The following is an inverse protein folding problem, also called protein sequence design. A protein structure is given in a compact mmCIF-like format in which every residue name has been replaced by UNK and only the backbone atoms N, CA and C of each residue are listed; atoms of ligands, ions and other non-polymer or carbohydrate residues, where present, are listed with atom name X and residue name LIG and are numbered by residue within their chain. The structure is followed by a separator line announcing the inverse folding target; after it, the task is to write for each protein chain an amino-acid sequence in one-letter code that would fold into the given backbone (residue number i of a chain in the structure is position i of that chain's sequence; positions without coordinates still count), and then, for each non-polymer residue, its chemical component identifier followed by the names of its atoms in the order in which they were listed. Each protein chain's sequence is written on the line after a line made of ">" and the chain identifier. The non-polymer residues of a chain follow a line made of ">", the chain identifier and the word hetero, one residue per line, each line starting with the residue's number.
data_IF_849662281571
#
_entry.id   IF_849662281571
#
_cell.length_a   1.000
_cell.length_b   1.000
_cell.length_c   1.000
_cell.angle_alpha   90.00
_cell.angle_beta   90.00
_cell.angle_gamma   90.00
#
_symmetry.space_group_name_H-M   'P 1'
#
loop_
_entity.id
_entity.type
_entity.pdbx_description
1 polymer ?
#
# COMPACT_ATOMS: atom_id res chain seq x y z
N UNK A 1 -35.64 74.64 3.40
CA UNK A 1 -34.51 74.16 2.50
C UNK A 1 -33.65 73.00 3.20
N UNK A 2 -33.06 72.39 2.33
CA UNK A 2 -32.75 71.01 1.83
C UNK A 2 -32.09 69.71 2.91
N UNK A 3 -32.49 69.25 3.29
CA UNK A 3 -32.26 68.16 4.03
C UNK A 3 -30.86 67.26 2.99
N UNK A 4 -30.03 67.46 3.11
CA UNK A 4 -28.62 66.21 2.66
C UNK A 4 -29.05 65.16 3.10
N UNK A 5 -29.14 63.78 2.11
CA UNK A 5 -29.27 62.69 2.23
C UNK A 5 -27.76 62.10 2.40
N UNK A 6 -27.23 61.35 3.60
CA UNK A 6 -26.39 60.46 3.43
C UNK A 6 -26.60 59.51 2.53
N UNK A 7 -24.91 59.52 1.77
CA UNK A 7 -24.56 57.84 1.05
C UNK A 7 -23.25 57.75 1.63
N UNK A 8 -23.19 56.79 2.66
CA UNK A 8 -21.89 56.02 2.80
C UNK A 8 -21.95 55.00 1.81
N UNK A 9 -21.45 54.98 0.84
CA UNK A 9 -20.63 53.51 -0.24
C UNK A 9 -19.78 52.44 0.95
N UNK A 10 -20.60 51.90 1.61
CA UNK A 10 -19.60 51.02 2.43
C UNK A 10 -19.36 49.89 1.19
N UNK A 11 -18.08 49.73 0.90
CA UNK A 11 -17.49 48.74 -0.52
C UNK A 11 -17.26 47.72 0.92
N UNK A 12 -17.80 46.76 1.12
CA UNK A 12 -17.75 45.32 1.44
C UNK A 12 -16.97 44.71 0.10
N UNK A 13 -15.54 44.96 0.21
CA UNK A 13 -14.84 43.89 -0.33
C UNK A 13 -14.78 42.65 0.22
N UNK A 14 -15.83 41.51 0.14
CA UNK A 14 -16.01 40.39 0.65
C UNK A 14 -14.64 39.66 -0.53
N UNK A 15 -13.23 39.23 0.48
CA UNK A 15 -12.28 38.45 -0.48
C UNK A 15 -13.37 37.56 -0.80
N UNK A 16 -13.63 36.43 -1.58
CA UNK A 16 -14.01 35.75 -1.74
C UNK A 16 -13.07 34.86 -1.91
N UNK A 17 -11.82 34.65 -0.80
CA UNK A 17 -11.19 33.16 -1.11
C UNK A 17 -12.24 32.15 -2.01
N UNK A 18 -11.34 32.01 -3.29
CA UNK A 18 -12.07 31.26 -4.20
C UNK A 18 -11.22 29.71 -3.34
N UNK A 19 -11.81 28.99 -1.94
CA UNK A 19 -11.28 27.94 -1.88
C UNK A 19 -11.13 26.90 -2.75
N UNK A 20 -9.77 26.99 -3.67
CA UNK A 20 -9.48 26.28 -5.00
C UNK A 20 -10.34 24.12 -4.23
N UNK A 21 -11.56 24.28 -5.65
CA UNK A 21 -12.56 23.65 -5.25
C UNK A 21 -11.40 21.74 -5.65
N UNK A 22 -11.68 20.89 -4.59
CA UNK A 22 -10.66 19.93 -4.21
C UNK A 22 -11.66 19.00 -4.73
N UNK A 23 -11.30 17.84 -5.81
CA UNK A 23 -11.85 16.67 -5.74
C UNK A 23 -11.59 15.51 -4.34
N UNK A 24 -12.66 14.75 -4.55
CA UNK A 24 -12.89 13.29 -3.25
C UNK A 24 -11.63 13.13 -2.53
N UNK A 25 -10.33 13.47 -3.44
CA UNK A 25 -9.18 12.99 -3.00
C UNK A 25 -8.33 14.34 -2.38
N UNK A 26 -8.71 15.29 -2.13
CA UNK A 26 -8.01 16.79 -1.41
C UNK A 26 -7.12 17.13 -2.98
N UNK A 27 -7.13 16.98 -3.89
CA UNK A 27 -6.42 17.24 -5.02
C UNK A 27 -6.92 18.51 -5.80
N UNK A 28 -6.26 19.50 -6.63
CA UNK A 28 -6.84 20.48 -6.99
C UNK A 28 -7.89 20.36 -8.03
N UNK A 29 -8.89 21.19 -8.71
CA UNK A 29 -9.72 20.69 -9.74
C UNK A 29 -9.27 20.98 -10.65
N UNK A 30 -9.98 20.08 -11.30
CA UNK A 30 -9.10 19.86 -12.91
C UNK A 30 -9.35 21.38 -13.84
N UNK A 31 -8.27 22.00 -14.65
CA UNK A 31 -8.11 22.78 -15.81
C UNK A 31 -9.50 23.15 -16.37
N UNK A 32 -10.24 23.67 -16.34
CA UNK A 32 -11.32 23.94 -17.78
C UNK A 32 -10.56 24.12 -19.38
N UNK A 33 -11.51 23.34 -20.36
CA UNK A 33 -11.17 23.63 -21.56
C UNK A 33 -9.77 22.68 -21.49
N UNK A 34 -9.01 21.65 -20.90
CA UNK A 34 -8.26 21.02 -21.11
C UNK A 34 -8.85 19.55 -21.41
N UNK A 35 -8.69 19.15 -22.78
CA UNK A 35 -9.19 17.73 -23.28
C UNK A 35 -8.08 16.27 -22.50
N UNK A 36 -9.19 15.55 -22.24
CA UNK A 36 -8.14 14.00 -21.88
C UNK A 36 -7.30 13.68 -23.01
N UNK A 37 -5.96 13.21 -22.76
CA UNK A 37 -5.35 12.46 -23.69
C UNK A 37 -5.33 11.04 -23.34
N UNK A 38 -5.34 10.26 -24.81
CA UNK A 38 -5.40 9.16 -24.17
C UNK A 38 -4.59 8.15 -25.37
N UNK A 39 -4.28 6.72 -25.22
CA UNK A 39 -3.73 5.94 -25.91
C UNK A 39 -3.67 5.93 -27.02
N UNK A 40 -2.62 6.52 -28.40
CA UNK A 40 -2.55 6.69 -29.38
C UNK A 40 -2.86 8.70 -29.73
N UNK A 41 -3.04 9.24 -28.91
CA UNK A 41 -3.31 10.45 -29.10
C UNK A 41 -2.27 11.15 -29.41
N UNK A 42 -1.84 12.06 -29.98
CA UNK A 42 -0.84 13.47 -30.28
C UNK A 42 -0.74 14.36 -29.32
N UNK A 43 0.79 14.40 -28.18
CA UNK A 43 0.79 15.04 -27.00
C UNK A 43 1.17 16.60 -27.39
N UNK A 44 -0.16 17.38 -26.72
CA UNK A 44 0.81 19.20 -27.49
C UNK A 44 1.34 19.21 -27.14
N UNK A 45 2.44 20.27 -27.25
CA UNK A 45 3.57 20.89 -26.33
C UNK A 45 3.39 21.85 -25.16
N UNK A 46 3.03 20.42 -24.22
CA UNK A 46 2.94 21.49 -22.83
C UNK A 46 4.25 21.98 -22.07
N UNK A 47 4.02 22.73 -21.69
CA UNK A 47 5.38 23.41 -20.83
C UNK A 47 5.05 22.69 -19.31
N UNK A 48 6.11 22.29 -19.10
CA UNK A 48 6.08 21.20 -17.65
C UNK A 48 7.09 22.50 -16.80
N UNK A 49 6.51 23.24 -15.47
CA UNK A 49 7.34 24.06 -15.07
C UNK A 49 7.29 23.70 -13.62
N UNK A 50 8.38 24.55 -12.57
CA UNK A 50 8.46 23.92 -11.43
C UNK A 50 9.54 23.11 -10.97
N UNK A 51 9.77 22.59 -11.72
CA UNK A 51 10.59 20.92 -12.03
C UNK A 51 11.92 21.49 -10.25
N UNK A 52 11.80 20.50 -9.70
CA UNK A 52 12.70 20.44 -8.50
C UNK A 52 13.87 19.27 -8.85
N UNK A 53 15.06 18.95 -8.29
CA UNK A 53 15.86 17.86 -8.15
C UNK A 53 16.30 18.08 -9.56
N UNK A 54 16.17 18.78 -10.28
CA UNK A 54 16.98 18.43 -11.99
C UNK A 54 17.83 20.09 -12.59
N UNK A 55 18.49 19.64 -13.63
CA UNK A 55 19.33 21.00 -14.11
C UNK A 55 18.05 21.91 -15.01
N UNK A 56 17.16 21.54 -15.20
CA UNK A 56 16.03 22.56 -15.68
C UNK A 56 15.05 22.60 -14.60
N UNK A 57 14.28 23.92 -14.80
CA UNK A 57 13.54 24.24 -13.42
C UNK A 57 11.97 23.90 -14.66
N UNK A 58 11.88 24.04 -15.61
CA UNK A 58 11.23 23.92 -16.51
C UNK A 58 11.56 23.24 -18.20
N UNK A 59 10.74 22.70 -18.68
CA UNK A 59 11.02 21.66 -19.91
C UNK A 59 9.81 21.71 -20.66
N UNK A 60 9.52 21.17 -22.05
CA UNK A 60 8.10 21.35 -23.04
C UNK A 60 8.52 19.64 -22.79
N UNK A 61 7.16 19.30 -23.31
CA UNK A 61 7.06 17.82 -24.03
C UNK A 61 7.59 17.70 -25.34
N UNK A 62 7.82 18.67 -25.87
CA UNK A 62 7.63 18.40 -27.18
C UNK A 62 10.01 18.15 -27.52
N UNK A 63 10.66 18.81 -26.75
CA UNK A 63 12.22 18.88 -25.63
C UNK A 63 12.35 17.38 -25.99
N UNK A 64 11.37 16.33 -25.97
CA UNK A 64 11.31 14.70 -25.60
C UNK A 64 11.32 14.10 -26.84
N UNK A 65 10.90 14.64 -27.96
CA UNK A 65 10.28 14.17 -29.45
C UNK A 65 11.00 12.93 -29.69
N UNK A 66 12.34 12.55 -30.07
CA UNK A 66 13.09 11.53 -29.96
C UNK A 66 13.77 10.97 -29.11
N UNK A 67 13.36 11.34 -27.85
CA UNK A 67 13.45 10.45 -26.13
C UNK A 67 12.40 9.87 -25.65
N UNK A 68 12.11 8.65 -24.50
CA UNK A 68 11.33 8.06 -23.81
C UNK A 68 10.90 9.40 -23.02
N UNK A 69 9.56 10.22 -22.76
CA UNK A 69 9.43 10.66 -21.60
C UNK A 69 8.41 9.87 -21.15
N UNK A 70 8.68 9.44 -19.69
CA UNK A 70 7.76 8.96 -18.92
C UNK A 70 7.65 9.71 -17.33
N UNK A 71 6.15 10.44 -17.72
CA UNK A 71 5.64 10.98 -16.58
C UNK A 71 5.44 9.60 -15.01
N UNK A 72 5.50 10.00 -13.73
CA UNK A 72 5.28 9.32 -13.01
C UNK A 72 4.46 10.50 -12.01
N UNK A 73 3.36 9.66 -12.05
CA UNK A 73 2.53 10.63 -11.10
C UNK A 73 3.02 9.92 -9.30
N UNK A 74 2.55 10.70 -8.69
CA UNK A 74 2.57 10.47 -7.04
C UNK A 74 2.19 11.45 -6.33
N UNK A 75 2.06 10.98 -5.04
CA UNK A 75 1.73 11.77 -3.50
C UNK A 75 2.94 11.27 -2.50
N UNK A 76 3.03 11.84 -1.49
CA UNK A 76 3.63 11.61 -0.21
C UNK A 76 2.74 10.45 0.65
N UNK A 77 2.14 10.25 0.64
CA UNK A 77 0.99 9.25 0.98
C UNK A 77 1.38 8.05 0.53
N UNK A 78 1.46 7.82 -1.10
CA UNK A 78 1.89 6.33 -1.31
C UNK A 78 3.12 5.91 -1.09
N UNK A 79 2.54 4.61 -0.40
CA UNK A 79 3.95 4.03 0.11
C UNK A 79 4.42 3.11 -1.10
N UNK A 80 3.61 2.82 -1.81
CA UNK A 80 3.79 1.79 -3.35
C UNK A 80 5.28 2.91 -3.92
N UNK A 81 4.22 4.06 -4.88
CA UNK A 81 5.19 5.16 -5.49
C UNK A 81 6.76 5.69 -4.33
N UNK A 82 6.59 5.67 -3.74
CA UNK A 82 7.86 6.00 -2.20
C UNK A 82 8.81 4.50 -2.95
N UNK A 83 8.14 3.37 -2.43
CA UNK A 83 9.05 2.32 -2.57
C UNK A 83 9.69 2.32 -3.69
N UNK A 84 9.23 2.52 -5.23
CA UNK A 84 9.15 2.52 -6.57
C UNK A 84 11.00 3.19 -6.50
N UNK A 85 10.76 4.77 -5.98
CA UNK A 85 11.74 5.57 -6.18
C UNK A 85 13.20 5.35 -6.60
N UNK A 86 13.47 4.60 -5.45
CA UNK A 86 15.28 4.17 -6.01
C UNK A 86 15.50 3.04 -7.31
N UNK A 87 14.45 2.33 -7.71
CA UNK A 87 14.09 2.02 -8.89
C UNK A 87 14.17 2.94 -10.15
N UNK A 88 13.08 3.54 -10.46
CA UNK A 88 13.39 4.41 -10.89
C UNK A 88 14.51 5.31 -11.43
N UNK A 89 15.11 5.48 -10.23
CA UNK A 89 16.31 6.13 -10.63
C UNK A 89 17.54 5.47 -10.83
N UNK A 90 17.65 4.21 -10.26
CA UNK A 90 18.43 3.73 -11.05
C UNK A 90 18.59 3.49 -12.42
N UNK A 91 16.75 3.32 -12.70
CA UNK A 91 16.73 3.45 -14.78
C UNK A 91 17.17 4.65 -15.39
N UNK A 92 16.97 5.78 -14.61
CA UNK A 92 17.56 7.06 -14.87
C UNK A 92 18.77 6.97 -15.19
N UNK A 93 19.60 6.50 -14.81
CA UNK A 93 21.21 6.58 -14.77
C UNK A 93 21.38 5.12 -15.99
N UNK A 94 21.07 4.20 -16.11
CA UNK A 94 21.07 3.44 -16.89
C UNK A 94 20.88 3.46 -18.45
N UNK A 95 19.57 4.72 -18.49
CA UNK A 95 19.18 5.12 -19.69
C UNK A 95 19.75 5.90 -20.37
N UNK A 96 20.23 7.33 -19.24
CA UNK A 96 20.85 8.12 -19.19
C UNK A 96 20.20 9.53 -20.43
N UNK A 97 20.50 9.91 -21.25
CA UNK A 97 19.67 11.09 -22.43
C UNK A 97 18.63 10.41 -23.38
N UNK A 98 18.82 8.69 -23.42
CA UNK A 98 17.58 8.32 -24.07
C UNK A 98 16.25 8.29 -23.53
N UNK A 99 15.89 8.43 -22.14
CA UNK A 99 15.04 8.69 -21.47
C UNK A 99 14.92 10.11 -20.47
N UNK A 100 13.36 10.48 -20.23
CA UNK A 100 13.07 11.38 -18.85
C UNK A 100 12.27 10.38 -17.91
N UNK A 101 12.62 10.22 -17.31
CA UNK A 101 11.94 9.77 -15.99
C UNK A 101 11.33 10.65 -15.27
N UNK A 102 10.21 11.71 -15.07
CA UNK A 102 10.32 12.65 -14.35
C UNK A 102 8.76 12.64 -13.46
N UNK A 103 9.12 12.26 -12.28
CA UNK A 103 8.05 12.55 -11.21
C UNK A 103 6.94 13.69 -11.24
N UNK A 104 5.37 13.48 -11.08
CA UNK A 104 4.65 14.41 -10.83
C UNK A 104 3.91 14.30 -9.58
N UNK A 105 3.71 15.73 -9.24
CA UNK A 105 3.01 15.60 -8.07
C UNK A 105 1.89 17.16 -8.33
N UNK A 106 1.50 17.15 -7.81
CA UNK A 106 0.01 18.31 -7.26
C UNK A 106 0.60 19.06 -6.32
N UNK A 107 1.31 18.38 -5.30
CA UNK A 107 1.75 18.83 -3.93
C UNK A 107 2.77 19.97 -4.05
N UNK A 108 2.87 20.99 -3.24
CA UNK A 108 3.55 21.98 -3.21
C UNK A 108 4.98 22.17 -3.15
N UNK A 109 5.82 22.57 -3.84
CA UNK A 109 6.90 22.38 -3.87
C UNK A 109 7.92 22.38 -1.85
N UNK A 110 7.32 23.32 -1.47
CA UNK A 110 7.93 23.31 0.15
C UNK A 110 7.76 21.74 0.68
N UNK A 111 6.20 21.17 0.40
CA UNK A 111 5.80 19.93 1.19
C UNK A 111 6.81 18.80 0.49
N UNK A 112 7.09 18.86 -0.49
CA UNK A 112 7.92 17.87 -1.70
C UNK A 112 9.32 17.86 -1.09
N UNK A 113 10.28 18.90 -0.99
CA UNK A 113 11.69 19.44 -0.69
C UNK A 113 11.63 18.73 1.22
N UNK A 114 10.91 19.00 2.28
CA UNK A 114 10.84 18.64 3.03
C UNK A 114 10.65 17.41 3.24
N UNK A 115 9.57 16.71 2.30
CA UNK A 115 9.07 15.05 2.45
C UNK A 115 11.07 14.31 1.88
N UNK A 116 11.37 14.75 1.13
CA UNK A 116 12.74 14.18 0.55
C UNK A 116 14.10 14.36 1.72
N UNK A 117 13.84 15.47 2.62
CA UNK A 117 15.02 16.23 3.80
C UNK A 117 14.42 14.95 5.29
N UNK A 118 13.45 14.51 5.05
CA UNK A 118 13.23 14.08 6.29
C UNK A 118 12.34 12.41 6.00
N UNK A 119 12.72 12.01 4.81
CA UNK A 119 12.01 10.82 4.68
C UNK A 119 13.51 9.59 4.84
N UNK A 120 13.71 9.06 5.77
CA UNK A 120 14.45 8.16 5.97
C UNK A 120 15.04 6.95 5.01
N UNK A 121 13.67 6.58 4.44
CA UNK A 121 14.12 5.39 3.64
C UNK A 121 14.48 6.01 2.28
N UNK A 122 14.51 6.92 1.37
CA UNK A 122 15.16 7.43 0.46
C UNK A 122 16.68 8.36 0.90
N UNK A 123 16.87 8.48 1.97
CA UNK A 123 18.21 9.48 2.39
C UNK A 123 19.14 8.31 2.66
N UNK A 124 18.43 6.78 3.34
CA UNK A 124 19.96 5.60 3.39
C UNK A 124 20.03 5.18 2.28
N UNK A 125 19.77 5.44 1.03
CA UNK A 125 20.88 4.77 -0.44
C UNK A 125 21.36 5.59 -0.02
N UNK A 126 22.72 5.26 -1.30
CA UNK A 126 23.71 5.87 -1.36
C UNK A 126 24.13 5.71 -3.19
N UNK A 127 23.82 7.34 -3.55
CA UNK A 127 23.75 8.52 -3.01
C UNK A 127 22.13 8.40 -2.46
N UNK A 128 21.73 9.29 -1.90
CA UNK A 128 20.41 9.72 -1.75
C UNK A 128 19.56 9.97 -2.70
N UNK A 129 18.23 9.03 -2.60
CA UNK A 129 17.49 9.39 -3.64
C UNK A 129 16.68 10.69 -3.87
N UNK A 130 16.97 11.45 -4.74
CA UNK A 130 16.39 12.66 -5.45
C UNK A 130 16.19 12.43 -6.21
N UNK A 131 14.31 12.54 -6.79
CA UNK A 131 13.61 11.92 -7.86
C UNK A 131 13.51 13.80 -8.41
N UNK A 132 13.83 13.65 -9.80
CA UNK A 132 13.42 15.21 -10.54
C UNK A 132 12.09 15.14 -10.60
N UNK A 133 11.35 15.88 -10.32
CA UNK A 133 9.85 16.46 -9.99
C UNK A 133 9.58 17.76 -9.98
N UNK A 134 8.06 17.58 -11.06
CA UNK A 134 7.39 18.78 -11.04
C UNK A 134 6.25 18.51 -9.95
N UNK A 135 6.25 19.71 -9.45
CA UNK A 135 5.20 19.85 -8.27
C UNK A 135 4.43 21.08 -8.64
N UNK A 136 3.12 21.38 -7.55
CA UNK A 136 2.44 22.07 -7.88
C UNK A 136 1.63 21.77 -9.21
N UNK A 137 1.59 20.48 -9.87
CA UNK A 137 1.03 20.32 -11.14
C UNK A 137 -0.46 20.35 -10.80
N UNK A 138 -1.13 20.78 -12.03
CA UNK A 138 -2.38 21.12 -12.04
C UNK A 138 -2.73 20.76 -13.44
N UNK A 139 -1.70 20.88 -14.50
CA UNK A 139 -1.70 20.96 -15.93
C UNK A 139 -1.70 19.03 -16.44
N UNK A 140 -0.65 19.17 -16.60
CA UNK A 140 -0.58 16.90 -16.50
C UNK A 140 -1.52 16.29 -16.39
N UNK A 141 -2.58 16.86 -15.03
CA UNK A 141 -3.25 15.94 -14.13
C UNK A 141 -4.29 16.26 -14.92
N UNK A 142 -4.78 17.32 -16.04
CA UNK A 142 -5.81 17.52 -16.38
C UNK A 142 -6.18 16.82 -17.67
N UNK A 143 -5.14 16.91 -18.89
CA UNK A 143 -4.75 15.82 -19.79
C UNK A 143 -4.74 14.56 -19.42
N UNK A 144 -4.34 14.13 -18.43
CA UNK A 144 -3.86 12.41 -18.10
C UNK A 144 -4.55 12.31 -16.81
N UNK A 145 -5.65 12.24 -17.05
CA UNK A 145 -6.51 12.17 -15.49
C UNK A 145 -6.74 10.71 -15.15
N UNK A 146 -6.65 10.50 -13.48
CA UNK A 146 -6.41 9.51 -13.01
C UNK A 146 -7.22 9.45 -11.19
N UNK A 147 -6.95 8.49 -11.32
CA UNK A 147 -8.22 7.93 -9.71
C UNK A 147 -7.24 7.78 -8.63
N UNK A 148 -6.29 6.97 -8.99
CA UNK A 148 -5.12 6.13 -8.18
C UNK A 148 -3.89 6.26 -8.31
N UNK A 149 -2.96 6.56 -7.51
CA UNK A 149 -1.23 6.38 -7.63
C UNK A 149 -0.78 5.43 -7.10
N UNK A 150 0.20 4.91 -7.82
CA UNK A 150 1.17 5.26 -8.84
C UNK A 150 0.84 5.38 -10.40
N UNK A 151 0.36 6.61 -11.11
CA UNK A 151 -0.19 6.51 -12.60
C UNK A 151 0.71 6.92 -13.58
N UNK A 152 0.85 5.85 -15.03
CA UNK A 152 2.28 6.55 -15.14
C UNK A 152 1.84 6.45 -17.02
N UNK A 153 3.04 7.51 -17.68
CA UNK A 153 2.53 7.67 -18.69
C UNK A 153 3.45 7.64 -20.03
N UNK A 154 3.62 6.76 -20.70
CA UNK A 154 4.67 6.89 -21.46
C UNK A 154 4.79 7.51 -22.89
N UNK A 155 5.39 8.46 -23.07
CA UNK A 155 5.41 9.24 -24.36
C UNK A 155 6.76 8.82 -25.21
N UNK A 156 6.51 8.34 -26.43
CA UNK A 156 7.18 8.69 -27.39
C UNK A 156 7.17 8.67 -28.75
N UNK A 157 8.18 9.32 -29.28
CA UNK A 157 7.85 10.57 -31.07
C UNK A 157 6.54 11.08 -30.35
N UNK A 158 6.16 12.17 -29.28
CA UNK A 158 5.47 12.62 -29.82
C UNK A 158 4.05 12.23 -29.46
N UNK A 159 3.70 10.65 -28.69
CA UNK A 159 2.54 9.94 -28.65
C UNK A 159 2.28 9.61 -27.63
N UNK A 160 1.21 9.32 -26.91
CA UNK A 160 1.26 8.49 -25.48
C UNK A 160 0.97 7.03 -26.44
N UNK A 161 2.11 6.28 -25.96
CA UNK A 161 2.16 5.05 -26.04
C UNK A 161 1.64 4.25 -25.11
N UNK A 162 1.50 4.49 -23.90
CA UNK A 162 0.69 3.64 -22.71
C UNK A 162 0.49 4.25 -21.95
N UNK A 163 -0.74 3.85 -21.05
CA UNK A 163 -0.61 4.30 -19.75
C UNK A 163 -1.34 2.80 -18.76
N UNK A 164 0.21 3.11 -17.51
CA UNK A 164 0.31 1.82 -16.76
C UNK A 164 0.25 2.18 -15.36
N UNK A 165 0.63 0.78 -14.58
CA UNK A 165 0.83 1.26 -13.33
C UNK A 165 2.56 1.39 -13.03
N UNK A 166 3.53 1.75 -11.76
CA UNK A 166 4.79 1.75 -11.71
C UNK A 166 5.46 0.46 -11.78
N UNK A 167 4.79 -0.48 -12.06
CA UNK A 167 5.45 -2.07 -11.99
C UNK A 167 6.32 -1.97 -13.65
N UNK A 168 5.09 -1.85 -14.78
CA UNK A 168 5.85 -1.44 -16.28
C UNK A 168 7.06 -0.93 -16.44
N UNK A 169 7.69 0.37 -15.17
CA UNK A 169 8.95 0.77 -16.01
C UNK A 169 9.25 -0.10 -15.29
N UNK A 170 10.40 -0.78 -16.18
CA UNK A 170 11.47 -1.71 -16.07
C UNK A 170 12.68 -1.58 -17.24
N UNK A 171 13.91 -1.82 -17.59
CA UNK A 171 14.59 -2.02 -18.68
C UNK A 171 14.16 -2.65 -19.45
N UNK A 172 13.99 -3.67 -19.85
CA UNK A 172 12.64 -4.46 -20.80
C UNK A 172 12.12 -3.74 -20.81
N UNK A 173 10.84 -3.17 -20.45
CA UNK A 173 10.00 -2.36 -21.58
C UNK A 173 10.42 -0.95 -22.24
N UNK A 174 11.22 -0.21 -21.15
CA UNK A 174 11.94 1.00 -21.61
C UNK A 174 12.56 0.14 -23.11
N UNK A 175 13.40 -0.86 -23.33
CA UNK A 175 14.11 -0.91 -24.37
C UNK A 175 13.27 -1.02 -25.47
N UNK A 176 12.18 -2.62 -24.94
CA UNK A 176 11.36 -2.51 -26.03
C UNK A 176 10.83 -1.19 -26.61
N UNK A 177 10.33 -0.16 -25.80
CA UNK A 177 9.44 0.93 -26.48
C UNK A 177 10.64 1.98 -27.11
N UNK A 178 12.08 2.03 -26.55
CA UNK A 178 13.28 2.81 -27.60
C UNK A 178 13.56 1.77 -29.10
N UNK A 179 13.30 0.48 -28.71
CA UNK A 179 13.22 -0.48 -30.37
C UNK A 179 12.26 -0.06 -30.83
N UNK A 180 11.26 0.55 -31.19
CA UNK A 180 9.77 1.10 -31.41
C UNK A 180 8.99 -0.45 -31.61
N UNK A 181 9.02 -1.37 -30.49
CA UNK A 181 8.60 -2.23 -30.56
C UNK A 181 6.75 -2.09 -30.01
N UNK A 182 5.64 -2.45 -30.88
CA UNK A 182 3.98 -2.19 -30.12
C UNK A 182 4.10 -2.57 -28.51
N UNK A 183 3.84 -1.68 -27.70
CA UNK A 183 3.41 -2.29 -26.59
C UNK A 183 2.07 -2.65 -26.59
N UNK A 184 2.46 -4.30 -26.13
CA UNK A 184 1.58 -5.29 -25.27
C UNK A 184 1.14 -5.23 -24.11
N UNK A 185 1.44 -4.35 -23.21
CA UNK A 185 1.05 -4.46 -21.62
C UNK A 185 -0.22 -4.10 -21.32
N UNK A 186 -0.66 -4.61 -20.36
CA UNK A 186 -1.50 -4.60 -18.85
C UNK A 186 -1.97 -3.25 -18.98
N UNK A 187 -2.99 -2.08 -19.62
CA UNK A 187 -3.10 -1.16 -18.85
C UNK A 187 -4.02 -0.80 -17.66
N UNK A 188 -3.48 0.36 -17.44
CA UNK A 188 -3.82 0.87 -16.02
C UNK A 188 -5.51 0.92 -15.99
N UNK A 189 -6.78 0.72 -15.16
CA UNK A 189 -8.13 0.99 -15.31
C UNK A 189 -8.21 1.80 -13.95
N UNK A 190 -8.18 2.73 -13.90
CA UNK A 190 -9.20 3.57 -12.53
C UNK A 190 -10.52 3.55 -12.65
N UNK A 191 -10.87 2.74 -13.06
CA UNK A 191 -12.77 2.42 -12.95
C UNK A 191 -13.09 1.35 -12.38
N UNK A 192 -12.41 0.57 -11.66
CA UNK A 192 -12.40 -0.17 -10.82
C UNK A 192 -13.18 0.33 -9.58
N UNK A 193 -13.55 -0.35 -8.93
CA UNK A 193 -14.46 -0.11 -7.63
C UNK A 193 -14.30 -1.50 -6.96
N UNK A 194 -13.38 -1.50 -6.10
CA UNK A 194 -13.48 -2.98 -5.00
C UNK A 194 -14.99 -3.66 -4.41
N UNK A 195 -15.95 -2.31 -4.09
CA UNK A 195 -16.99 -2.14 -3.78
C UNK A 195 -18.46 -2.73 -4.34
N UNK A 196 -17.61 -2.82 -5.44
CA UNK A 196 -19.07 -4.09 -6.65
C UNK A 196 -18.12 -5.27 -7.15
N UNK A 197 -19.10 -6.05 -7.29
CA UNK A 197 -18.81 -7.78 -7.79
C UNK A 197 -17.50 -7.80 -8.71
N UNK A 198 -16.99 -8.82 -8.88
CA UNK A 198 -16.19 -9.61 -9.97
C UNK A 198 -16.47 -9.60 -10.98
N UNK A 199 -17.98 -10.54 -10.61
CA UNK A 199 -18.19 -11.00 -12.04
C UNK A 199 -20.10 -10.65 -11.88
N UNK A 200 -20.56 -10.01 -12.97
CA UNK A 200 -21.62 -9.81 -13.10
C UNK A 200 -22.15 -11.18 -13.63
N UNK A 201 -23.46 -11.94 -12.73
CA UNK A 201 -24.55 -13.06 -13.09
C UNK A 201 -25.37 -12.56 -13.74
N UNK A 202 -25.14 -11.67 -15.43
CA UNK A 202 -26.51 -11.22 -16.40
C UNK A 202 -27.09 -12.69 -16.71
N UNK A 203 -26.98 -13.57 -16.78
CA UNK A 203 -27.57 -14.73 -17.43
C UNK A 203 -28.53 -15.34 -16.02
N UNK A 204 -28.52 -15.15 -15.10
CA UNK A 204 -28.99 -15.43 -13.29
C UNK A 204 -30.46 -14.87 -13.25
N UNK A 205 -31.51 -15.14 -13.00
CA UNK A 205 -32.71 -14.15 -12.74
C UNK A 205 -32.27 -13.99 -10.95
N UNK A 206 -32.20 -12.05 -10.96
CA UNK A 206 -32.07 -11.33 -9.89
C UNK A 206 -33.07 -11.04 -9.42
N UNK A 207 -34.29 -11.94 -9.29
CA UNK A 207 -35.61 -11.42 -9.01
C UNK A 207 -35.71 -11.98 -7.59
N UNK A 208 -35.40 -12.22 -6.44
CA UNK A 208 -35.83 -12.73 -5.15
C UNK A 208 -36.71 -13.89 -5.33
N UNK A 209 -37.68 -13.65 -5.96
CA UNK A 209 -39.16 -14.54 -6.01
C UNK A 209 -39.00 -15.51 -7.24
N UNK A 210 -37.70 -15.82 -8.14
CA UNK A 210 -38.27 -16.72 -8.71
C UNK A 210 -36.71 -17.64 -9.11
N UNK A 211 -35.70 -17.40 -8.56
CA UNK A 211 -34.93 -18.07 -8.33
C UNK A 211 -33.87 -17.94 -7.32
N UNK A 212 -34.08 -18.29 -5.76
CA UNK A 212 -32.97 -18.24 -4.96
C UNK A 212 -31.78 -18.50 -5.32
N UNK A 213 -30.60 -16.78 -5.46
CA UNK A 213 -29.24 -16.92 -5.14
C UNK A 213 -28.72 -17.60 -3.94
N UNK A 214 -27.66 -18.12 -4.09
CA UNK A 214 -27.28 -19.31 -2.74
C UNK A 214 -25.88 -18.45 -2.80
N UNK A 215 -25.36 -17.94 -3.87
CA UNK A 215 -23.84 -17.74 -3.77
C UNK A 215 -23.10 -18.43 -5.07
N UNK A 216 -21.76 -17.58 -4.51
CA UNK A 216 -20.69 -17.97 -5.73
C UNK A 216 -18.96 -17.57 -4.78
N UNK A 217 -18.14 -18.82 -5.10
CA UNK A 217 -16.81 -18.34 -5.80
C UNK A 217 -15.98 -18.17 -6.84
N UNK A 218 -15.56 -16.89 -7.17
CA UNK A 218 -14.52 -17.05 -8.32
C UNK A 218 -13.08 -16.78 -7.49
N UNK A 219 -11.85 -17.79 -8.31
CA UNK A 219 -11.33 -17.26 -8.62
C UNK A 219 -10.55 -17.04 -10.04
N UNK A 220 -9.38 -16.23 -10.20
CA UNK A 220 -8.40 -15.66 -11.23
C UNK A 220 -7.26 -15.54 -10.92
N UNK A 221 -6.42 -15.60 -12.39
CA UNK A 221 -5.37 -14.79 -12.00
C UNK A 221 -5.85 -13.37 -12.22
N UNK A 222 -4.42 -12.61 -12.36
CA UNK A 222 -4.01 -11.21 -12.15
C UNK A 222 -4.94 -10.65 -13.59
N UNK A 223 -5.70 -9.29 -12.51
CA UNK A 223 -6.09 -8.51 -13.49
C UNK A 223 -5.37 -7.15 -13.51
N UNK A 224 -5.29 -7.18 -15.12
CA UNK A 224 -5.17 -5.98 -15.58
C UNK A 224 -5.45 -4.59 -15.31
N UNK A 225 -6.73 -4.65 -15.00
CA UNK A 225 -7.84 -3.43 -14.65
C UNK A 225 -7.71 -3.36 -13.21
N UNK A 226 -6.78 -3.57 -12.19
CA UNK A 226 -6.31 -3.59 -10.97
C UNK A 226 -4.80 -3.31 -10.44
N UNK A 227 -4.66 -2.51 -9.62
CA UNK A 227 -3.49 -2.59 -9.26
C UNK A 227 -3.16 -3.52 -8.66
N UNK A 228 -1.75 -4.19 -8.71
CA UNK A 228 -1.31 -5.33 -7.91
C UNK A 228 -1.03 -4.59 -6.49
N UNK A 229 -1.08 -5.89 -5.41
CA UNK A 229 -1.58 -5.21 -4.05
C UNK A 229 -2.39 -4.30 -3.71
N UNK A 230 -3.97 -4.15 -4.54
CA UNK A 230 -4.48 -3.10 -3.75
C UNK A 230 -4.94 -4.05 -2.42
N UNK A 231 -5.10 -3.24 -1.10
CA UNK A 231 -4.47 -4.20 -0.48
C UNK A 231 -6.05 -4.67 0.40
N UNK A 232 -5.45 -5.54 1.17
CA UNK A 232 -6.38 -6.30 2.24
C UNK A 232 -7.44 -7.05 1.45
N UNK A 233 -8.82 -7.36 2.85
CA UNK A 233 -9.82 -8.15 2.69
C UNK A 233 -10.52 -7.08 2.75
N UNK A 234 -11.67 -7.17 1.54
CA UNK A 234 -13.17 -6.34 1.52
C UNK A 234 -13.94 -7.49 2.04
N UNK A 235 -14.88 -6.84 2.88
CA UNK A 235 -15.87 -7.43 3.55
C UNK A 235 -17.46 -6.26 3.41
N UNK A 236 -18.05 -6.72 2.79
CA UNK A 236 -19.60 -6.16 2.72
C UNK A 236 -20.79 -7.15 3.03
N UNK A 237 -21.42 -6.04 3.93
CA UNK A 237 -23.20 -6.84 3.82
C UNK A 237 -23.83 -5.97 3.18
N UNK A 238 -24.37 -6.51 2.31
CA UNK A 238 -25.64 -5.74 1.93
C UNK A 238 -27.43 -6.54 2.45
N UNK A 239 -27.90 -6.09 3.46
CA UNK A 239 -28.94 -5.86 3.91
C UNK A 239 -30.12 -5.75 3.32
N UNK A 240 -30.21 -5.03 2.23
CA UNK A 240 -31.18 -4.96 1.60
C UNK A 240 -31.21 -5.96 0.50
N UNK A 241 -30.47 -7.21 -0.09
CA UNK A 241 -30.18 -7.68 -0.55
C UNK A 241 -30.16 -9.19 0.25
N UNK A 242 -29.54 -9.22 1.58
CA UNK A 242 -29.27 -10.25 2.68
C UNK A 242 -28.02 -11.16 1.80
N UNK A 243 -27.09 -10.20 1.67
CA UNK A 243 -25.80 -11.21 0.85
C UNK A 243 -24.64 -10.73 1.56
N UNK A 244 -23.89 -11.52 1.63
CA UNK A 244 -22.64 -11.29 2.62
C UNK A 244 -21.71 -11.54 1.23
N UNK A 245 -20.70 -10.44 1.02
CA UNK A 245 -19.37 -10.53 -0.14
C UNK A 245 -17.69 -10.76 0.77
N UNK A 246 -17.02 -11.54 0.54
CA UNK A 246 -15.61 -11.23 0.73
C UNK A 246 -14.82 -11.48 -0.31
N UNK A 247 -13.88 -10.41 -0.75
CA UNK A 247 -13.05 -10.36 -1.74
C UNK A 247 -11.67 -9.82 -1.28
N UNK A 248 -10.66 -10.70 -2.79
CA UNK A 248 -9.23 -9.85 -2.62
C UNK A 248 -8.70 -9.81 -4.33
N UNK A 249 -8.11 -8.66 -4.31
CA UNK A 249 -7.68 -8.38 -5.50
C UNK A 249 -5.79 -8.29 -5.93
N UNK A 250 -5.37 -9.15 -6.62
CA UNK A 250 -4.08 -9.23 -7.44
C UNK A 250 -3.42 -8.96 -5.86
N UNK A 251 -3.58 -10.08 -5.04
CA UNK A 251 -2.55 -10.72 -4.47
C UNK A 251 -1.80 -12.06 -4.33
N UNK A 252 -0.41 -12.19 -3.63
CA UNK A 252 0.39 -13.35 -4.41
C UNK A 252 -0.26 -14.46 -2.88
N UNK A 253 0.15 -15.96 -3.35
CA UNK A 253 -0.31 -16.64 -2.46
C UNK A 253 -0.12 -16.20 -0.90
N UNK A 254 1.31 -16.02 -0.67
CA UNK A 254 1.86 -15.44 0.74
C UNK A 254 0.62 -14.73 1.46
N UNK A 255 0.62 -13.45 0.92
CA UNK A 255 -0.39 -12.72 1.00
C UNK A 255 -2.04 -12.91 1.29
N UNK A 256 -2.05 -14.01 0.41
CA UNK A 256 -3.64 -14.52 0.41
C UNK A 256 -3.93 -15.28 1.85
N UNK A 257 -3.00 -16.00 2.42
CA UNK A 257 -2.96 -16.97 3.49
C UNK A 257 -2.83 -15.99 4.72
N UNK A 258 -2.56 -14.74 4.42
CA UNK A 258 -1.66 -13.93 5.73
C UNK A 258 -3.13 -13.33 5.75
N UNK A 259 -3.68 -13.15 4.76
CA UNK A 259 -4.54 -11.93 5.25
C UNK A 259 -5.92 -13.26 5.59
N UNK A 260 -6.34 -13.94 5.31
CA UNK A 260 -7.39 -15.52 5.56
C UNK A 260 -7.25 -15.68 6.91
N UNK A 261 -6.03 -16.35 7.28
CA UNK A 261 -5.37 -16.59 8.61
C UNK A 261 -5.69 -15.74 9.45
N UNK A 262 -5.57 -14.74 9.30
CA UNK A 262 -5.48 -13.55 10.27
C UNK A 262 -7.34 -13.40 9.80
N UNK A 263 -8.01 -13.51 9.64
CA UNK A 263 -9.39 -12.91 9.04
C UNK A 263 -10.34 -14.32 9.63
N UNK A 264 -10.00 -15.38 9.88
CA UNK A 264 -10.19 -16.61 10.63
C UNK A 264 -10.31 -16.10 11.60
N UNK A 265 -9.26 -15.58 12.60
CA UNK A 265 -9.35 -15.24 14.17
C UNK A 265 -10.23 -14.51 14.41
N UNK A 266 -11.24 -14.31 15.39
CA UNK A 266 -12.09 -13.51 16.09
C UNK A 266 -11.43 -12.37 16.26
N UNK A 267 -11.98 -10.97 16.23
CA UNK A 267 -11.56 -9.68 16.19
C UNK A 267 -11.14 -9.48 17.65
N UNK A 268 -10.15 -9.64 17.86
CA UNK A 268 -9.42 -8.74 19.73
C UNK A 268 -9.89 -7.45 19.87
N UNK A 269 -10.34 -6.98 20.65
CA UNK A 269 -10.45 -6.00 21.43
C UNK A 269 -9.53 -5.13 22.03
N UNK A 270 -9.10 -4.02 22.54
CA UNK A 270 -8.00 -3.60 23.26
C UNK A 270 -8.71 -4.29 24.92
N UNK A 271 -9.49 -4.41 25.24
CA UNK A 271 -10.27 -5.05 26.40
C UNK A 271 -9.87 -6.51 26.11
N UNK A 272 -10.05 -6.75 25.23
CA UNK A 272 -9.00 -8.73 25.84
C UNK A 272 -7.73 -8.58 25.71
N UNK A 273 -6.93 -7.79 25.14
CA UNK A 273 -5.75 -7.68 24.89
C UNK A 273 -5.42 -7.30 26.54
N UNK A 274 -5.63 -6.67 26.82
CA UNK A 274 -5.53 -5.98 28.38
C UNK A 274 -5.51 -7.61 29.50
N UNK A 275 -6.23 -8.42 28.76
CA UNK A 275 -7.10 -9.38 29.96
C UNK A 275 -6.15 -10.55 29.62
N UNK A 276 -5.73 -10.58 27.84
CA UNK A 276 -4.69 -11.99 28.02
C UNK A 276 -3.87 -11.37 26.72
N UNK A 277 -2.54 -10.96 26.73
CA UNK A 277 -1.71 -10.19 26.39
C UNK A 277 -1.21 -11.20 24.73
N UNK A 278 -1.60 -12.73 25.19
CA UNK A 278 -1.48 -13.83 24.13
C UNK A 278 -2.19 -13.25 22.97
N UNK A 279 -2.91 -12.46 23.05
CA UNK A 279 -4.21 -12.12 22.18
C UNK A 279 -3.78 -11.48 21.10
N UNK A 280 -2.22 -10.37 21.16
CA UNK A 280 -1.94 -9.50 20.06
C UNK A 280 -2.15 -10.08 19.23
N UNK A 281 -2.72 -9.28 17.97
CA UNK A 281 -2.24 -10.20 16.44
C UNK A 281 -0.70 -9.92 16.34
N UNK A 282 0.12 -10.83 15.76
CA UNK A 282 1.58 -11.06 15.78
C UNK A 282 1.87 -10.28 14.41
N UNK A 283 2.25 -9.63 14.23
CA UNK A 283 3.08 -8.81 13.19
C UNK A 283 3.53 -9.93 12.04
N UNK A 284 3.73 -9.64 10.67
CA UNK A 284 4.85 -10.69 9.48
C UNK A 284 5.45 -10.66 9.96
N UNK A 285 6.29 -11.54 10.89
CA UNK A 285 7.90 -11.69 11.03
C UNK A 285 7.77 -12.94 10.09
N UNK A 286 9.37 -13.28 9.73
CA UNK A 286 9.29 -14.24 9.00
C UNK A 286 9.23 -15.76 9.39
N UNK A 287 10.30 -15.48 10.58
CA UNK A 287 10.07 -16.93 11.47
C UNK A 287 8.90 -17.32 12.06
N UNK A 288 7.55 -16.10 11.68
CA UNK A 288 6.03 -16.76 12.13
C UNK A 288 5.61 -17.16 11.02
N UNK A 289 6.02 -17.35 9.82
CA UNK A 289 5.75 -17.80 8.23
C UNK A 289 6.50 -18.66 8.07
N UNK A 290 5.88 -20.07 7.92
CA UNK A 290 6.54 -21.28 7.39
C UNK A 290 5.98 -21.68 6.39
N UNK A 291 6.66 -22.07 5.00
CA UNK A 291 6.22 -22.76 4.04
C UNK A 291 7.11 -24.27 4.05
N UNK A 292 6.28 -24.82 3.78
CA UNK A 292 6.45 -26.23 3.49
C UNK A 292 6.11 -26.87 2.74
N UNK A 293 6.68 -26.50 0.81
CA UNK A 293 6.40 -26.60 -0.03
C UNK A 293 7.08 -26.96 -0.91
N UNK A 294 6.71 -27.59 -2.05
CA UNK A 294 8.02 -28.39 -2.93
C UNK A 294 8.52 -26.99 -3.77
N UNK A 295 7.31 -25.88 -4.06
CA UNK A 295 7.58 -24.98 -5.09
C UNK A 295 8.01 -23.53 -4.12
N UNK A 296 8.74 -22.87 -3.84
CA UNK A 296 8.60 -21.67 -3.33
C UNK A 296 8.48 -20.43 -3.85
N UNK A 297 8.87 -20.77 -5.20
CA UNK A 297 9.25 -19.82 -6.24
C UNK A 297 7.68 -18.67 -6.43
N UNK A 298 6.43 -19.96 -6.36
CA UNK A 298 5.02 -19.63 -6.31
C UNK A 298 4.45 -18.56 -5.26
N UNK A 299 5.59 -18.45 -4.36
CA UNK A 299 5.25 -17.38 -2.82
C UNK A 299 6.14 -16.41 -2.65
N UNK A 300 7.45 -16.60 -3.16
CA UNK A 300 8.02 -15.25 -3.52
C UNK A 300 9.16 -15.32 -4.74
N UNK A 301 8.99 -14.52 -5.13
CA UNK A 301 10.43 -14.53 -6.44
C UNK A 301 12.05 -14.32 -6.05
N UNK A 302 11.95 -15.74 -6.23
CA UNK A 302 13.51 -16.62 -5.95
C UNK A 302 14.34 -16.41 -6.87
N UNK A 303 13.77 -16.73 -8.24
CA UNK A 303 14.31 -16.17 -9.20
C UNK A 303 15.17 -15.21 -9.65
N UNK A 304 14.92 -14.12 -9.11
CA UNK A 304 14.94 -12.84 -9.73
C UNK A 304 14.88 -12.64 -11.11
N UNK A 305 13.07 -13.36 -11.04
CA UNK A 305 12.44 -12.91 -12.19
C UNK A 305 12.06 -11.30 -12.17
N UNK A 306 11.70 -10.50 -13.53
CA UNK A 306 11.11 -9.32 -13.28
C UNK A 306 10.17 -9.97 -12.99
N UNK A 307 9.90 -8.80 -11.86
CA UNK A 307 8.87 -8.85 -10.52
C UNK A 307 7.32 -8.64 -11.54
N UNK A 308 7.39 -7.77 -12.18
CA UNK A 308 5.95 -7.51 -13.14
C UNK A 308 5.77 -9.13 -14.02
N UNK A 309 6.60 -10.05 -14.44
CA UNK A 309 6.35 -10.88 -14.68
C UNK A 309 5.70 -12.35 -13.97
N UNK A 310 6.61 -12.16 -12.54
CA UNK A 310 6.45 -13.00 -11.56
C UNK A 310 4.94 -12.75 -10.92
N UNK A 311 4.55 -11.10 -10.92
CA UNK A 311 3.37 -10.71 -10.60
C UNK A 311 2.39 -11.41 -11.13
N UNK A 312 2.22 -11.31 -12.37
CA UNK A 312 1.28 -11.65 -13.46
C UNK A 312 1.02 -13.64 -13.37
N UNK A 313 1.90 -13.97 -13.22
CA UNK A 313 2.05 -15.42 -13.35
C UNK A 313 1.40 -16.01 -11.66
N UNK A 314 1.71 -15.46 -10.51
CA UNK A 314 1.72 -15.62 -9.12
C UNK A 314 0.38 -14.71 -8.09
N UNK A 315 0.22 -13.87 -8.94
CA UNK A 315 -0.89 -12.84 -7.94
C UNK A 315 -2.60 -13.23 -8.06
N UNK A 316 -3.28 -13.16 -7.71
CA UNK A 316 -5.25 -14.14 -7.98
C UNK A 316 -6.07 -12.90 -7.44
N UNK A 317 -7.00 -12.71 -7.88
CA UNK A 317 -8.31 -12.41 -7.37
C UNK A 317 -9.25 -13.39 -6.93
N UNK A 318 -9.69 -13.35 -5.86
CA UNK A 318 -10.72 -14.01 -5.54
C UNK A 318 -11.88 -13.40 -4.67
N UNK A 319 -13.15 -14.14 -5.13
CA UNK A 319 -14.47 -13.14 -4.25
C UNK A 319 -15.28 -14.83 -4.32
N UNK A 320 -15.74 -14.18 -3.12
CA UNK A 320 -16.88 -15.05 -2.52
C UNK A 320 -18.25 -14.04 -2.03
N UNK A 321 -19.64 -14.78 -2.64
CA UNK A 321 -20.67 -14.01 -2.42
C UNK A 321 -21.57 -15.24 -1.83
N UNK A 322 -22.27 -14.78 -0.69
CA UNK A 322 -23.28 -15.74 -0.26
C UNK A 322 -24.52 -15.13 0.40
N UNK A 323 -25.81 -15.71 0.20
CA UNK A 323 -27.12 -15.35 0.64
C UNK A 323 -26.63 -15.23 1.66
N UNK A 324 -27.40 -14.87 2.91
CA UNK A 324 -27.48 -14.34 3.97
C UNK A 324 -25.87 -13.47 4.84
N UNK A 325 -26.63 -12.74 5.88
CA UNK A 325 -25.47 -12.02 6.66
C UNK A 325 -24.51 -12.91 7.35
N UNK A 326 -23.96 -13.39 6.57
CA UNK A 326 -22.86 -14.00 7.39
C UNK A 326 -21.64 -13.33 7.58
N UNK A 327 -21.47 -13.60 8.84
CA UNK A 327 -20.25 -12.57 9.54
C UNK A 327 -18.62 -13.43 8.75
N UNK A 328 -17.68 -12.07 9.00
CA UNK A 328 -16.43 -12.04 7.94
C UNK A 328 -15.49 -13.20 8.24
N UNK A 329 -15.58 -13.24 9.96
CA UNK A 329 -14.63 -14.55 10.33
C UNK A 329 -15.17 -15.70 9.35
N UNK A 330 -16.56 -16.41 9.58
CA UNK A 330 -16.81 -17.40 8.90
C UNK A 330 -16.94 -17.30 7.20
N UNK A 331 -17.20 -16.61 6.32
CA UNK A 331 -16.33 -16.22 5.43
C UNK A 331 -15.11 -16.45 5.07
N UNK A 332 -14.34 -15.88 5.75
CA UNK A 332 -12.49 -16.73 5.61
C UNK A 332 -12.51 -17.49 5.87
N UNK A 333 -12.91 -18.17 6.99
CA UNK A 333 -13.00 -20.26 7.18
C UNK A 333 -13.09 -21.10 5.77
N UNK A 334 -14.16 -20.52 4.98
CA UNK A 334 -14.91 -21.20 4.14
C UNK A 334 -13.81 -20.39 2.61
N UNK A 335 -13.42 -19.16 2.69
CA UNK A 335 -12.53 -18.97 1.74
C UNK A 335 -11.09 -19.51 1.89
N UNK A 336 -10.64 -19.57 3.13
CA UNK A 336 -9.35 -20.46 3.71
C UNK A 336 -9.89 -21.83 3.18
N UNK A 337 -10.40 -22.40 3.31
CA UNK A 337 -10.93 -23.98 2.92
C UNK A 337 -10.74 -24.13 1.00
N UNK A 338 -11.65 -23.26 0.77
CA UNK A 338 -11.48 -22.95 -0.77
C UNK A 338 -10.49 -23.14 -1.70
N UNK A 339 -9.62 -22.19 -1.27
CA UNK A 339 -8.47 -21.86 -1.88
C UNK A 339 -7.16 -22.60 -1.46
N UNK A 340 -7.13 -23.70 0.22
CA UNK A 340 -6.82 -24.88 0.01
C UNK A 340 -6.69 -26.25 -1.16
N UNK A 341 -7.92 -26.41 -1.32
CA UNK A 341 -8.31 -26.99 -2.27
C UNK A 341 -7.98 -26.83 -3.57
N UNK A 342 -8.11 -25.45 -4.30
CA UNK A 342 -7.78 -24.88 -5.62
C UNK A 342 -6.64 -25.26 -5.78
N UNK A 343 -5.82 -24.69 -4.89
CA UNK A 343 -4.12 -24.73 -4.81
C UNK A 343 -3.83 -26.41 -4.73
N UNK A 344 -4.04 -27.19 -3.90
CA UNK A 344 -3.84 -28.15 -3.46
C UNK A 344 -2.62 -27.91 -2.31
N UNK A 345 -2.96 -26.87 -1.05
CA UNK A 345 -2.06 -26.40 -0.12
C UNK A 345 -3.04 -26.29 1.41
N UNK A 346 -2.30 -26.16 2.46
CA UNK A 346 -2.52 -26.22 3.43
C UNK A 346 -2.36 -25.45 4.56
N UNK A 347 -3.07 -24.31 4.36
CA UNK A 347 -2.54 -22.98 5.30
C UNK A 347 -3.52 -23.01 6.56
N UNK A 348 -2.89 -23.02 7.66
CA UNK A 348 -3.04 -23.03 9.18
C UNK A 348 -2.43 -22.48 10.00
N UNK A 349 -2.62 -22.06 11.14
CA UNK A 349 -1.91 -22.14 12.44
C UNK A 349 -1.67 -23.07 12.71
N UNK A 350 -0.38 -23.11 13.31
CA UNK A 350 0.43 -24.19 14.31
C UNK A 350 1.32 -23.77 15.38
N UNK A 351 1.14 -24.61 16.32
CA UNK A 351 2.97 -23.86 17.20
C UNK A 351 3.72 -24.66 16.76
N UNK A 352 4.57 -24.19 17.41
CA UNK A 352 6.28 -24.27 17.19
C UNK A 352 7.91 -23.56 17.81
N UNK A 353 8.67 -24.44 18.47
CA UNK A 353 9.36 -24.17 18.72
C UNK A 353 10.13 -23.30 18.38
N UNK A 354 10.70 -22.11 18.30
CA UNK A 354 11.64 -21.28 17.62
C UNK A 354 12.17 -20.17 18.71
N UNK A 355 13.71 -20.10 18.57
CA UNK A 355 14.12 -18.95 18.95
C UNK A 355 13.15 -17.70 19.20
N UNK A 356 13.14 -16.85 20.23
CA UNK A 356 12.80 -15.81 20.77
C UNK A 356 13.57 -14.67 20.99
N UNK A 357 13.04 -13.40 21.07
CA UNK A 357 13.38 -12.48 22.27
C UNK A 357 12.29 -12.03 23.28
N UNK A 358 12.51 -12.82 24.63
CA UNK A 358 11.24 -12.71 25.33
C UNK A 358 11.80 -11.09 26.28
N UNK A 359 10.55 -10.79 26.17
CA UNK A 359 10.30 -9.94 27.06
C UNK A 359 9.60 -10.16 28.73
N UNK A 360 10.81 -9.71 29.61
CA UNK A 360 10.45 -10.38 31.14
C UNK A 360 10.66 -9.40 31.98
N UNK A 361 9.73 -9.57 32.95
CA UNK A 361 9.98 -8.74 34.59
C UNK A 361 11.20 -9.29 34.91
N UNK A 362 11.99 -7.88 35.04
CA UNK A 362 12.98 -8.19 36.53
C UNK A 362 13.08 -8.73 37.96
N UNK A 363 13.86 -8.38 39.00
CA UNK A 363 13.81 -8.20 40.10
C UNK A 363 13.37 -6.86 41.06
N UNK A 364 13.70 -5.89 39.58
CA UNK A 364 13.47 -4.28 39.57
C UNK A 364 12.32 -4.08 40.10
N UNK A 365 12.30 -2.61 40.83
CA UNK A 365 10.93 -2.38 40.80
C UNK A 365 10.39 -1.39 39.14
N UNK A 366 9.24 -1.46 38.85
CA UNK A 366 9.04 -0.49 37.53
C UNK A 366 9.10 0.83 38.22
N UNK A 367 9.65 1.23 37.31
CA UNK A 367 10.01 3.08 37.23
C UNK A 367 9.67 3.67 35.74
N UNK A 368 8.87 4.70 35.48
CA UNK A 368 8.36 5.65 34.44
C UNK A 368 6.99 4.91 34.26
N UNK A 369 6.63 4.12 34.74
CA UNK A 369 4.87 3.87 34.23
C UNK A 369 4.38 4.93 34.31
N UNK A 370 3.44 5.53 33.42
CA UNK A 370 2.68 6.34 33.16
C UNK A 370 1.22 5.38 33.23
N UNK A 371 0.14 5.93 33.62
CA UNK A 371 -1.27 5.52 33.36
C UNK A 371 -1.84 5.77 31.65
N UNK A 372 -2.15 4.55 31.34
CA UNK A 372 -3.02 3.88 29.84
C UNK A 372 -2.70 5.53 29.36
N UNK A 373 -2.80 5.72 28.00
CA UNK A 373 -3.17 6.79 27.00
C UNK A 373 -2.50 8.04 27.07
N UNK A 374 -1.34 7.86 28.25
CA UNK A 374 -1.03 9.07 28.41
C UNK A 374 0.66 9.59 27.94
N UNK A 375 0.55 8.90 26.78
CA UNK A 375 1.66 9.33 25.46
C UNK A 375 3.20 8.17 25.69
N UNK A 376 3.15 7.54 26.66
CA UNK A 376 3.75 6.42 27.06
C UNK A 376 3.50 5.60 25.54
N UNK A 377 4.27 4.17 25.61
CA UNK A 377 3.98 2.52 25.15
C UNK A 377 4.07 1.51 25.69
N UNK A 378 3.09 0.90 25.32
CA UNK A 378 2.61 -0.54 26.07
C UNK A 378 3.56 -1.34 26.17
N UNK A 379 3.86 -2.63 26.72
CA UNK A 379 4.71 -3.84 26.14
C UNK A 379 4.58 -4.06 25.04
N UNK A 380 3.02 -4.50 24.91
CA UNK A 380 2.71 -4.94 23.41
C UNK A 380 3.38 -4.04 22.89
N UNK A 381 2.90 -2.71 22.84
CA UNK A 381 3.53 -1.96 21.51
C UNK A 381 4.67 -1.85 21.39
N UNK A 382 5.71 -1.72 22.20
CA UNK A 382 7.37 -1.90 22.47
C UNK A 382 7.85 -3.12 21.64
N UNK A 383 7.32 -4.20 22.02
CA UNK A 383 7.85 -5.75 22.04
C UNK A 383 7.15 -6.06 20.19
N UNK A 384 5.68 -5.36 19.63
CA UNK A 384 5.61 -5.24 17.96
C UNK A 384 6.61 -4.45 17.55
N UNK A 385 6.59 -3.22 18.05
CA UNK A 385 6.86 -1.83 16.72
C UNK A 385 8.38 -1.75 17.04
N UNK A 386 8.78 -2.12 18.15
CA UNK A 386 10.54 -1.84 17.96
C UNK A 386 11.33 -3.28 17.94
N UNK A 387 10.70 -4.17 18.01
CA UNK A 387 11.50 -5.37 18.16
C UNK A 387 10.99 -6.20 16.47
N UNK A 388 9.55 -6.73 16.85
CA UNK A 388 9.17 -7.62 15.90
C UNK A 388 9.01 -7.29 14.00
N UNK A 389 8.30 -6.02 14.25
CA UNK A 389 8.29 -4.93 13.04
C UNK A 389 9.47 -5.20 12.07
N UNK A 390 11.13 -4.68 12.81
CA UNK A 390 12.07 -4.54 12.10
C UNK A 390 12.61 -5.99 11.28
N UNK A 391 12.37 -7.22 11.84
CA UNK A 391 12.25 -7.95 11.09
C UNK A 391 14.06 -8.70 11.25
N UNK A 392 14.71 -7.66 12.01
CA UNK A 392 16.34 -7.97 12.49
C UNK A 392 16.86 -8.70 13.12
N UNK A 393 15.31 -8.83 13.89
CA UNK A 393 15.96 -9.62 15.53
C UNK A 393 14.95 -11.09 15.24
N UNK A 394 15.39 -12.31 16.07
CA UNK A 394 14.58 -13.12 16.39
C UNK A 394 13.45 -12.93 16.88
N UNK A 395 11.88 -13.70 16.59
CA UNK A 395 10.81 -13.24 17.02
C UNK A 395 10.44 -12.69 18.32
N UNK A 396 9.94 -11.60 18.74
CA UNK A 396 9.93 -10.87 20.01
C UNK A 396 8.20 -11.16 20.72
N UNK A 397 8.41 -11.69 21.95
CA UNK A 397 6.78 -12.27 23.12
C UNK A 397 7.07 -11.44 24.49
N UNK A 398 5.75 -11.29 24.60
CA UNK A 398 5.77 -10.70 25.93
C UNK A 398 5.44 -11.82 27.22
N UNK A 399 6.29 -11.81 28.33
CA UNK A 399 6.54 -12.88 29.13
C UNK A 399 6.29 -11.82 30.51
N UNK A 400 5.74 -10.56 30.58
CA UNK A 400 6.57 -9.87 31.59
C UNK A 400 4.66 -9.94 32.43
N UNK A 401 3.47 -9.81 31.97
CA UNK A 401 2.05 -10.00 32.10
C UNK A 401 1.86 -8.32 32.70
N UNK A 402 2.22 -7.86 31.95
CA UNK A 402 1.36 -6.54 32.19
C UNK A 402 1.22 -5.70 30.99
N UNK A 403 0.30 -6.50 30.04
CA UNK A 403 -0.09 -5.93 28.73
C UNK A 403 -0.39 -4.62 28.68
N UNK A 404 -1.49 -4.22 28.35
CA UNK A 404 -1.95 -2.75 28.59
C UNK A 404 -2.04 -1.58 29.56
N UNK A 405 -2.01 -2.77 30.59
CA UNK A 405 -2.14 -1.85 31.87
C UNK A 405 -1.43 -0.49 32.03
N UNK A 406 -0.61 -0.63 31.80
CA UNK A 406 0.85 0.31 31.88
C UNK A 406 1.60 0.80 30.55
N UNK A 407 1.69 1.95 30.51
CA UNK A 407 2.46 2.89 29.34
C UNK A 407 3.52 2.72 29.89
N UNK A 408 5.13 2.69 29.34
CA UNK A 408 6.47 3.36 29.79
C UNK A 408 6.57 4.34 28.52
N UNK A 409 7.35 5.52 29.47
CA UNK A 409 7.89 6.16 28.78
C UNK A 409 9.49 5.86 28.27
N UNK A 410 9.67 5.00 27.24
CA UNK A 410 10.81 5.10 27.39
C UNK A 410 11.01 4.94 26.03
N UNK A 411 12.25 6.21 25.68
CA UNK A 411 12.97 6.61 24.49
C UNK A 411 13.69 5.46 23.73
N UNK A 412 13.19 4.98 22.44
CA UNK A 412 13.77 4.24 21.61
C UNK A 412 15.36 4.31 21.66
N UNK A 413 16.57 3.87 21.77
CA UNK A 413 17.90 3.88 22.11
C UNK A 413 18.60 4.41 20.54
N UNK A 414 19.65 4.17 20.70
CA UNK A 414 20.34 4.61 19.06
C UNK A 414 20.25 2.98 18.08
N UNK A 415 18.97 2.53 18.11
CA UNK A 415 18.96 1.71 17.25
C UNK A 415 18.98 0.48 17.19
N UNK A 416 19.62 -0.02 18.31
CA UNK A 416 20.82 -1.78 18.48
C UNK A 416 19.56 -2.08 19.55
N UNK A 417 20.07 -3.25 19.30
CA UNK A 417 19.05 -4.64 20.29
C UNK A 417 20.05 -3.95 22.00
N UNK A 418 21.09 -3.66 21.62
CA UNK A 418 22.10 -3.76 23.05
C UNK A 418 21.62 -2.35 23.87
N UNK A 419 21.42 -1.21 23.16
CA UNK A 419 20.96 0.19 23.66
C UNK A 419 19.58 -0.13 23.84
N UNK A 420 18.48 -0.60 23.40
CA UNK A 420 17.58 -0.56 23.24
C UNK A 420 16.79 -1.78 25.12
N UNK A 421 18.00 -3.06 25.12
CA UNK A 421 17.63 -3.85 26.17
C UNK A 421 18.39 -2.82 27.51
N UNK A 422 19.41 -2.05 27.09
CA UNK A 422 19.90 -1.12 28.17
C UNK A 422 19.40 -0.35 28.87
N UNK A 423 18.30 0.24 28.04
CA UNK A 423 17.35 1.26 28.44
C UNK A 423 16.09 0.38 29.26
N UNK A 424 15.48 -0.44 28.71
CA UNK A 424 14.40 -1.47 29.21
C UNK A 424 15.04 -1.64 30.97
N UNK A 425 15.88 -2.10 30.92
CA UNK A 425 16.63 -2.79 32.35
C UNK A 425 16.54 -1.50 33.14
N UNK A 426 16.71 -0.19 33.08
CA UNK A 426 16.74 1.09 33.90
C UNK A 426 14.99 0.82 34.34
N UNK A 427 13.79 0.76 33.73
CA UNK A 427 12.55 0.76 33.75
C UNK A 427 12.40 -1.13 34.55
N UNK A 428 13.07 -1.94 35.15
CA UNK A 428 12.95 -3.08 35.42
C UNK A 428 12.04 -4.20 34.83
N UNK A 429 12.65 -4.16 33.67
CA UNK A 429 12.48 -4.87 32.34
C UNK A 429 13.58 -5.51 32.10
N UNK A 430 13.47 -6.79 31.10
CA UNK A 430 14.49 -7.45 30.24
C UNK A 430 14.14 -7.97 29.47
N UNK A 431 14.98 -8.13 28.04
CA UNK A 431 14.95 -8.71 26.76
C UNK A 431 16.08 -9.79 26.72
N UNK A 432 15.54 -11.19 27.02
CA UNK A 432 16.33 -12.17 26.88
C UNK A 432 15.84 -13.24 25.50
N UNK A 433 17.22 -13.67 25.07
CA UNK A 433 16.80 -14.95 23.89
C UNK A 433 16.37 -16.44 24.76
N UNK A 434 15.51 -16.85 24.00
CA UNK A 434 15.70 -18.11 24.55
C UNK A 434 14.12 -19.69 23.69
N UNK A 435 14.39 -20.36 24.00
CA UNK A 435 13.47 -21.06 22.91
C UNK A 435 11.73 -21.06 23.56
N UNK A 436 11.20 -20.87 22.52
CA UNK A 436 9.29 -20.60 22.77
C UNK A 436 8.52 -21.58 22.16
N UNK A 437 7.57 -22.30 22.71
CA UNK A 437 6.88 -22.71 21.21
C UNK A 437 5.71 -21.47 21.38
N UNK A 438 5.63 -21.15 20.01
CA UNK A 438 5.05 -19.93 19.32
C UNK A 438 3.81 -20.23 18.53
N UNK A 439 2.94 -19.75 18.39
CA UNK A 439 1.91 -19.54 17.00
C UNK A 439 2.58 -19.14 15.78
N UNK A 440 2.47 -19.48 14.91
CA UNK A 440 3.03 -19.45 13.50
C UNK A 440 2.13 -19.99 12.52
N UNK A 441 2.26 -19.00 11.30
CA UNK A 441 1.68 -20.01 9.93
C UNK A 441 2.30 -20.24 9.44
N UNK A 442 1.84 -22.12 8.94
CA UNK A 442 2.27 -22.62 8.07
C UNK A 442 1.81 -22.61 7.02
N UNK A 443 2.22 -23.01 5.70
CA UNK A 443 1.74 -23.61 4.22
C UNK A 443 2.38 -24.57 3.81
N UNK A 444 1.64 -25.43 3.92
CA UNK A 444 2.42 -26.67 3.09
C UNK A 444 1.41 -27.01 1.92
N UNK A 445 2.07 -28.00 0.98
CA UNK A 445 1.48 -28.73 0.51
C UNK A 445 0.44 -29.81 0.79
N UNK A 446 -0.36 -29.98 0.10
CA UNK A 446 -1.34 -31.32 0.69
C UNK A 446 -0.41 -32.55 0.51
N UNK A 447 -0.56 -33.27 1.96
CA UNK A 447 -0.11 -34.43 1.76
C UNK A 447 -0.45 -35.84 0.50
#
# INVERSE_FOLDING_TARGET
>A
MKLTTVICFLLLLTSITQAQEKDKYGRPALVPGIAELKIGDQVPDILIDNIINDDKRSIHTSDYKDRLLVLDFWERSCGTCIASMPKLDSLQRVFGDRIKLLSVTWESKDHIVDFFNKNRFLKEYNPPVHRASAVDDRILRSYFRYQTNPHVIWIFKGKVMAITGYEHITSTNIQEVLDGKTVNWPLKNDSFDPMYPLMRLDGLSTEVSESPFYGYSVLTGTSNSMQIGLGGLFYKQDTARNISRLAFFNQDLSSIYQILLYATKPFVTEGDMVKDATKLPYLPHPARRILEVKDVSRFRNVDQENQVVWDRKNHFCYEMEKQGLVDKQALAKQALKDLNNRFGLNGRYEKRKVKCLVFVKTNKPLTDTLPKGKGGMSIPALVMMSLDYTQKYPPAIDETGLGFDVDFNIMPSDGTLAGFRKEIQRHGLDLIEAEREIEVRVISDVK
#
